data_IF_474784943510
#
_entry.id   IF_474784943510
#
_cell.length_a   1.000
_cell.length_b   1.000
_cell.length_c   1.000
_cell.angle_alpha   90.00
_cell.angle_beta   90.00
_cell.angle_gamma   90.00
#
_symmetry.space_group_name_H-M   'P 1'
#
loop_
_entity.id
_entity.type
_entity.pdbx_description
1 polymer ?
#
# COMPACT_ATOMS: atom_id res chain seq x y z
N UNK A 1 19.06 22.55 -32.33
CA UNK A 1 17.95 22.74 -31.70
C UNK A 1 17.14 24.28 -31.83
N UNK A 2 16.09 24.25 -32.16
CA UNK A 2 15.55 25.95 -31.96
C UNK A 2 14.99 25.92 -30.43
N UNK A 3 15.42 27.40 -29.69
CA UNK A 3 14.23 27.74 -28.73
C UNK A 3 12.82 27.16 -28.90
N UNK A 4 12.18 27.78 -29.57
CA UNK A 4 10.86 27.59 -29.87
C UNK A 4 10.83 25.94 -30.03
N UNK A 5 11.58 24.57 -30.54
CA UNK A 5 11.13 23.49 -30.13
C UNK A 5 11.37 22.87 -28.84
N UNK A 6 12.59 23.38 -28.31
CA UNK A 6 12.80 23.20 -26.97
C UNK A 6 11.72 23.38 -25.87
N UNK A 7 11.37 24.51 -26.03
CA UNK A 7 9.84 25.26 -25.56
C UNK A 7 8.65 24.19 -25.07
N UNK A 8 8.21 23.85 -26.39
CA UNK A 8 7.13 22.96 -26.94
C UNK A 8 7.42 21.66 -26.48
N UNK A 9 8.86 21.04 -26.37
CA UNK A 9 9.01 19.62 -25.97
C UNK A 9 8.55 19.87 -24.24
N UNK A 10 9.43 20.59 -23.59
CA UNK A 10 8.95 20.78 -22.03
C UNK A 10 7.73 21.36 -21.85
N UNK A 11 7.05 21.70 -22.28
CA UNK A 11 5.71 22.05 -22.63
C UNK A 11 4.59 20.88 -22.51
N UNK A 12 5.37 20.09 -23.08
CA UNK A 12 4.36 18.70 -24.15
C UNK A 12 4.57 17.78 -22.80
N UNK A 13 5.71 17.44 -22.38
CA UNK A 13 6.14 16.93 -21.05
C UNK A 13 5.58 16.97 -19.77
N UNK A 14 5.77 18.43 -19.41
CA UNK A 14 4.50 18.68 -18.20
C UNK A 14 3.44 18.26 -18.31
N UNK A 15 3.02 18.44 -19.25
CA UNK A 15 0.88 18.64 -19.55
C UNK A 15 1.42 16.98 -19.24
N UNK A 16 2.18 16.30 -20.06
CA UNK A 16 2.16 14.66 -19.76
C UNK A 16 2.08 13.84 -18.12
N UNK A 17 3.13 14.81 -17.65
CA UNK A 17 3.15 14.21 -16.07
C UNK A 17 2.26 14.92 -15.29
N UNK A 18 1.51 16.20 -15.77
CA UNK A 18 0.57 16.41 -14.90
C UNK A 18 -0.63 15.15 -15.05
N UNK A 19 -0.89 14.85 -16.44
CA UNK A 19 -1.95 13.70 -16.63
C UNK A 19 -2.03 12.59 -15.85
N UNK A 20 -0.40 11.98 -16.17
CA UNK A 20 -0.02 10.32 -15.20
C UNK A 20 -0.42 11.08 -13.72
N UNK A 21 0.11 12.49 -13.00
CA UNK A 21 -0.24 12.55 -11.95
C UNK A 21 -1.40 12.39 -11.39
N UNK A 22 -2.71 12.54 -11.79
CA UNK A 22 -4.12 13.03 -11.89
C UNK A 22 -4.59 11.56 -12.22
N UNK A 23 -4.25 11.22 -12.42
CA UNK A 23 -4.47 9.68 -13.28
C UNK A 23 -3.82 8.72 -11.72
N UNK A 24 -2.87 9.04 -11.25
CA UNK A 24 -2.44 7.96 -9.96
C UNK A 24 -3.08 8.42 -9.00
N UNK A 25 -3.77 9.36 -8.46
CA UNK A 25 -4.55 10.26 -7.43
C UNK A 25 -6.20 9.86 -7.62
N UNK A 26 -6.54 9.41 -8.57
CA UNK A 26 -8.24 9.45 -9.36
C UNK A 26 -7.93 7.77 -8.91
N UNK A 27 -6.88 7.27 -8.85
CA UNK A 27 -7.16 5.55 -8.65
C UNK A 27 -7.03 5.20 -7.35
N UNK A 28 -8.49 4.77 -6.42
CA UNK A 28 -8.19 4.98 -5.19
C UNK A 28 -7.64 3.29 -5.10
N UNK A 29 -6.49 3.80 -3.98
CA UNK A 29 -6.28 1.99 -3.01
C UNK A 29 -6.60 1.07 -2.48
N UNK A 30 -7.77 0.90 -2.50
CA UNK A 30 -8.22 -0.31 -1.90
C UNK A 30 -7.22 -1.08 -1.41
N UNK A 31 -7.53 -1.55 -0.39
CA UNK A 31 -7.34 -2.58 0.25
C UNK A 31 -8.22 -3.75 0.15
N UNK A 32 -7.62 -5.33 -0.47
CA UNK A 32 -8.24 -6.39 -0.88
C UNK A 32 -7.34 -7.19 -0.36
N UNK A 33 -7.97 -8.28 -0.12
CA UNK A 33 -7.51 -9.23 0.53
C UNK A 33 -6.40 -10.14 -0.41
N UNK A 34 -6.08 -10.27 -1.50
CA UNK A 34 -4.97 -10.48 -2.57
C UNK A 34 -3.90 -9.73 -2.31
N UNK A 35 -4.32 -7.57 -2.21
CA UNK A 35 -3.27 -7.57 -2.08
C UNK A 35 -2.49 -7.18 -0.63
N UNK A 36 -2.92 -7.50 0.50
CA UNK A 36 -3.00 -8.20 2.10
C UNK A 36 -2.23 -9.38 1.74
N UNK A 37 -2.47 -10.28 0.91
CA UNK A 37 -1.63 -11.20 0.83
C UNK A 37 -0.71 -11.29 0.27
N UNK A 38 -0.65 -10.73 -0.71
CA UNK A 38 0.87 -10.12 -1.81
C UNK A 38 2.07 -9.39 -0.74
N UNK A 39 1.60 -8.54 0.38
CA UNK A 39 2.38 -7.78 1.20
C UNK A 39 2.65 -8.92 2.13
N UNK A 40 1.88 -9.30 2.97
CA UNK A 40 1.85 -10.48 4.65
C UNK A 40 2.99 -11.17 3.97
N UNK A 41 2.49 -11.83 3.08
CA UNK A 41 3.25 -13.42 2.16
C UNK A 41 2.71 -14.71 3.17
N UNK A 42 2.54 -16.07 2.98
CA UNK A 42 2.20 -17.02 3.50
C UNK A 42 2.63 -17.27 4.85
N UNK A 43 3.42 -17.39 5.39
CA UNK A 43 3.93 -17.52 6.98
C UNK A 43 3.58 -16.13 7.59
N UNK A 44 3.29 -15.36 7.20
CA UNK A 44 2.64 -14.03 7.98
C UNK A 44 1.11 -13.94 8.60
N UNK A 45 0.48 -14.61 6.86
CA UNK A 45 -0.92 -14.73 7.25
C UNK A 45 -1.20 -16.14 8.22
N UNK A 46 -0.35 -16.92 7.69
CA UNK A 46 -0.88 -18.07 8.14
C UNK A 46 -0.95 -17.95 10.33
N UNK A 47 0.19 -17.41 10.63
CA UNK A 47 0.50 -16.65 12.10
C UNK A 47 -0.85 -15.95 12.33
N UNK A 48 -0.96 -14.82 11.05
CA UNK A 48 -2.22 -13.65 12.09
C UNK A 48 -3.44 -14.21 11.59
N UNK A 49 -4.20 -15.48 10.82
CA UNK A 49 -5.29 -16.93 11.06
C UNK A 49 -5.48 -17.26 11.99
N UNK A 50 -4.17 -17.40 12.88
CA UNK A 50 -4.39 -18.59 14.27
C UNK A 50 -4.13 -17.56 15.54
N UNK A 51 -3.92 -15.79 15.40
CA UNK A 51 -3.46 -14.90 16.73
C UNK A 51 -4.81 -14.84 17.56
N UNK A 52 -4.97 -15.38 18.61
CA UNK A 52 -6.06 -15.33 19.35
C UNK A 52 -6.92 -14.22 20.11
N UNK A 53 -6.06 -13.53 19.82
CA UNK A 53 -6.35 -11.79 20.52
C UNK A 53 -5.60 -10.97 19.45
N UNK A 54 -6.00 -9.37 19.49
CA UNK A 54 -5.63 -8.66 19.26
C UNK A 54 -3.96 -8.01 19.42
N UNK A 55 -3.74 -8.48 20.65
CA UNK A 55 -1.81 -8.56 21.40
C UNK A 55 -1.22 -8.96 20.15
N UNK A 56 -1.41 -10.65 20.07
CA UNK A 56 -0.69 -11.61 19.25
C UNK A 56 -0.72 -11.28 18.15
N UNK A 57 -1.78 -10.59 17.53
CA UNK A 57 -1.62 -9.57 16.33
C UNK A 57 -0.65 -8.80 16.04
N UNK A 58 -0.79 -7.45 16.93
CA UNK A 58 0.01 -6.54 17.19
C UNK A 58 1.63 -7.22 17.00
N UNK A 59 2.12 -7.96 17.94
CA UNK A 59 3.31 -8.54 17.90
C UNK A 59 3.82 -9.33 16.43
N UNK A 60 3.00 -9.93 15.79
CA UNK A 60 2.87 -10.60 14.92
C UNK A 60 3.21 -9.20 13.85
N UNK A 61 2.73 -8.28 13.58
CA UNK A 61 2.85 -7.05 12.66
C UNK A 61 3.99 -6.50 13.07
N UNK A 62 4.39 -6.31 14.23
CA UNK A 62 5.74 -5.49 15.02
C UNK A 62 6.74 -6.79 14.54
N UNK A 63 6.41 -7.77 14.62
CA UNK A 63 8.17 -8.81 14.07
C UNK A 63 7.77 -8.72 12.66
N UNK A 64 7.24 -8.08 12.00
CA UNK A 64 7.57 -8.25 10.63
C UNK A 64 8.61 -7.17 9.54
N UNK A 65 9.43 -8.00 8.81
CA UNK A 65 10.40 -7.07 8.15
C UNK A 65 9.77 -5.79 7.65
N UNK A 66 11.03 -5.23 7.69
CA UNK A 66 11.00 -3.64 7.90
C UNK A 66 10.33 -3.57 6.53
N UNK A 67 10.76 -4.24 5.59
CA UNK A 67 10.06 -3.54 3.98
C UNK A 67 8.22 -4.01 3.85
N UNK A 68 7.93 -5.00 4.55
CA UNK A 68 6.88 -5.53 4.70
C UNK A 68 6.01 -4.61 5.45
N UNK A 69 6.61 -4.09 6.23
CA UNK A 69 5.65 -3.22 7.60
C UNK A 69 5.44 -2.23 6.53
N UNK A 70 6.70 -1.49 6.72
CA UNK A 70 6.80 -0.36 5.11
C UNK A 70 5.28 -0.41 4.00
N UNK A 71 5.23 -1.95 3.44
CA UNK A 71 4.19 -1.81 2.47
C UNK A 71 2.88 -1.83 2.69
N UNK A 72 2.54 -2.68 3.90
CA UNK A 72 1.76 -2.69 4.89
C UNK A 72 0.92 -0.95 5.29
N UNK A 73 1.79 -0.36 5.38
CA UNK A 73 1.33 1.33 5.99
C UNK A 73 0.94 1.64 4.79
N UNK A 74 1.57 1.72 3.64
CA UNK A 74 1.40 2.30 2.06
C UNK A 74 -0.24 1.68 1.65
N UNK A 75 -0.48 0.72 2.03
CA UNK A 75 -1.43 0.25 1.87
C UNK A 75 -2.57 0.53 2.26
N UNK A 76 -2.45 0.51 3.33
CA UNK A 76 -3.69 0.98 4.19
C UNK A 76 -3.54 2.97 4.81
N UNK A 77 -2.58 3.11 4.24
CA UNK A 77 -2.42 4.51 4.38
C UNK A 77 -2.64 5.35 5.56
N UNK A 78 -1.65 4.48 6.31
CA UNK A 78 -2.01 4.45 7.60
C UNK A 78 -0.93 4.45 8.65
N UNK A 79 -0.21 4.69 9.45
CA UNK A 79 0.70 4.37 10.35
C UNK A 79 -0.02 3.85 11.93
N UNK A 80 -0.79 3.81 11.87
CA UNK A 80 -1.58 2.77 12.82
C UNK A 80 -1.76 1.48 13.22
N UNK A 81 -1.23 1.10 13.94
CA UNK A 81 -1.15 -0.84 13.77
C UNK A 81 -2.81 -1.51 13.66
N UNK A 82 -3.66 -0.04 14.58
CA UNK A 82 -4.99 -1.19 14.46
C UNK A 82 -5.82 -0.82 13.80
N UNK A 83 -5.48 0.18 12.34
CA UNK A 83 -6.05 -0.45 11.17
C UNK A 83 -5.47 -0.99 10.25
N UNK A 84 -4.35 -1.83 10.26
CA UNK A 84 -3.97 -2.95 10.33
C UNK A 84 -5.02 -4.12 10.22
N UNK A 85 -4.72 -4.12 11.75
CA UNK A 85 -5.35 -5.61 12.53
C UNK A 85 -6.72 -5.62 12.14
N UNK A 86 -7.40 -3.88 11.62
CA UNK A 86 -9.04 -4.50 10.87
C UNK A 86 -9.39 -4.68 9.82
N UNK A 87 -8.48 -4.02 9.02
CA UNK A 87 -8.11 -4.85 7.83
C UNK A 87 -7.86 -6.66 7.65
N UNK A 88 -7.06 -6.77 8.23
CA UNK A 88 -6.63 -8.14 8.08
C UNK A 88 -7.87 -8.94 8.77
N UNK A 89 -8.89 -8.24 9.68
CA UNK A 89 -9.65 -9.35 10.47
C UNK A 89 -11.15 -9.32 9.23
N UNK A 90 -11.23 -8.07 8.82
CA UNK A 90 -12.26 -7.60 7.66
C UNK A 90 -12.01 -8.46 6.44
N UNK A 91 -10.58 -8.61 6.18
CA UNK A 91 -10.22 -8.96 4.61
C UNK A 91 -10.05 -10.51 4.65
N UNK A 92 -8.94 -11.15 5.84
CA UNK A 92 -8.41 -12.43 5.72
C UNK A 92 -9.58 -13.85 6.52
N UNK A 93 -10.00 -12.89 8.14
CA UNK A 93 -10.54 -13.84 8.97
C UNK A 93 -12.43 -13.62 8.92
N UNK A 94 -12.71 -12.64 7.87
CA UNK A 94 -14.36 -13.30 7.94
C UNK A 94 -13.90 -14.34 6.70
#
# INVERSE_FOLDING_TARGET
MSATTMIYIVALLSVSLAVIFLLLILKPNKVTKEKLEKILGDEALKNLKNAKDETEMKQIIRNLPKKTRTKLKVLLESQDIREAIKAINEHIRN
#
